data_IF_344461493490
#
_entry.id   IF_344461493490
#
_cell.length_a   1.000
_cell.length_b   1.000
_cell.length_c   1.000
_cell.angle_alpha   90.00
_cell.angle_beta   90.00
_cell.angle_gamma   90.00
#
_symmetry.space_group_name_H-M   'P 1'
#
loop_
_entity.id
_entity.type
_entity.pdbx_description
1 polymer ?
#
# COMPACT_ATOMS: atom_id res chain seq x y z
N UNK A 1 13.86 -20.77 -14.73
CA UNK A 1 12.58 -21.14 -14.60
C UNK A 1 11.44 -20.86 -16.13
N UNK A 2 12.13 -20.11 -16.49
CA UNK A 2 11.45 -20.29 -18.03
C UNK A 2 11.50 -21.23 -19.25
N UNK A 3 12.32 -22.33 -18.83
CA UNK A 3 11.67 -23.12 -20.27
C UNK A 3 10.89 -24.36 -19.95
N UNK A 4 10.30 -24.13 -18.33
CA UNK A 4 9.29 -24.65 -17.97
C UNK A 4 7.60 -23.94 -17.76
N UNK A 5 7.55 -22.75 -18.09
CA UNK A 5 6.50 -21.76 -17.58
C UNK A 5 5.49 -21.81 -19.19
N UNK A 6 4.78 -22.11 -19.55
CA UNK A 6 3.82 -21.76 -21.04
C UNK A 6 3.58 -20.11 -20.96
N UNK A 7 3.51 -19.73 -21.75
CA UNK A 7 3.25 -17.90 -21.91
C UNK A 7 2.12 -17.37 -21.66
N UNK A 8 0.88 -18.28 -21.41
CA UNK A 8 -0.50 -17.66 -20.73
C UNK A 8 -0.42 -18.17 -19.60
N UNK A 9 0.80 -18.41 -18.60
CA UNK A 9 0.58 -18.51 -17.43
C UNK A 9 0.94 -17.08 -16.70
N UNK A 10 2.11 -16.23 -17.40
CA UNK A 10 2.60 -15.44 -17.24
C UNK A 10 1.34 -14.30 -16.74
N UNK A 11 0.59 -13.97 -17.08
CA UNK A 11 -0.71 -13.14 -16.66
C UNK A 11 -0.98 -13.56 -15.52
N UNK A 12 -1.36 -14.67 -15.19
CA UNK A 12 -1.77 -15.03 -14.09
C UNK A 12 -0.55 -15.13 -12.26
N UNK A 13 0.71 -15.45 -12.59
CA UNK A 13 2.12 -15.17 -12.19
C UNK A 13 1.98 -14.23 -11.72
N UNK A 14 1.73 -13.14 -12.54
CA UNK A 14 1.99 -11.58 -12.85
C UNK A 14 0.71 -10.94 -11.66
N UNK A 15 0.00 -11.48 -11.36
CA UNK A 15 -1.45 -11.26 -10.54
C UNK A 15 -0.98 -11.86 -9.14
N UNK A 16 -1.14 -13.10 -8.90
CA UNK A 16 -0.64 -13.83 -7.80
C UNK A 16 0.52 -13.57 -7.33
N UNK A 17 1.83 -13.43 -7.99
CA UNK A 17 2.77 -12.87 -7.17
C UNK A 17 2.36 -11.10 -6.66
N UNK A 18 1.92 -10.18 -7.56
CA UNK A 18 1.40 -9.09 -7.30
C UNK A 18 0.84 -8.77 -5.62
N UNK A 19 -0.44 -10.00 -5.66
CA UNK A 19 -1.18 -9.97 -4.57
C UNK A 19 -0.54 -9.99 -3.13
N UNK A 20 0.45 -11.05 -3.37
CA UNK A 20 1.40 -11.65 -2.36
C UNK A 20 2.16 -10.69 -2.03
N UNK A 21 2.73 -9.92 -2.51
CA UNK A 21 3.82 -8.89 -2.65
C UNK A 21 2.88 -7.69 -1.87
N UNK A 22 1.75 -7.38 -2.06
CA UNK A 22 0.65 -6.46 -1.45
C UNK A 22 0.44 -6.67 -0.02
N UNK A 23 -0.10 -7.97 0.07
CA UNK A 23 -0.25 -8.63 1.91
C UNK A 23 1.09 -8.37 2.67
N UNK A 24 2.19 -9.12 1.66
CA UNK A 24 3.97 -9.42 2.45
C UNK A 24 4.11 -7.62 2.81
N UNK A 25 3.75 -6.27 1.72
CA UNK A 25 4.04 -5.46 2.25
C UNK A 25 3.61 -4.59 3.12
N UNK A 26 2.23 -4.62 3.44
CA UNK A 26 0.95 -4.60 4.63
C UNK A 26 1.59 -5.31 5.82
N UNK A 27 1.46 -6.14 6.19
CA UNK A 27 1.97 -6.89 7.19
C UNK A 27 3.59 -6.35 7.51
N UNK A 28 4.25 -6.10 6.82
CA UNK A 28 5.43 -5.35 6.92
C UNK A 28 5.36 -4.21 7.88
N UNK A 29 4.32 -3.31 6.92
CA UNK A 29 4.37 -2.21 7.22
C UNK A 29 3.18 -1.88 9.03
N UNK A 30 2.39 -3.05 9.04
CA UNK A 30 1.65 -3.03 10.69
C UNK A 30 2.70 -3.78 11.40
N UNK A 31 3.80 -4.77 11.31
CA UNK A 31 4.62 -4.83 11.95
C UNK A 31 5.69 -4.10 12.52
N UNK A 32 5.86 -2.92 11.70
CA UNK A 32 7.14 -1.61 12.07
C UNK A 32 6.61 -0.43 12.69
N UNK A 33 5.29 0.04 12.13
CA UNK A 33 4.94 1.02 11.93
C UNK A 33 3.91 1.19 12.63
N UNK A 34 2.88 0.24 13.55
CA UNK A 34 1.81 0.16 14.13
C UNK A 34 2.03 0.63 15.24
N UNK A 35 1.57 2.13 15.79
CA UNK A 35 1.98 2.03 17.26
C UNK A 35 2.10 1.28 18.43
N UNK A 36 0.69 0.32 18.29
CA UNK A 36 0.16 -1.00 19.42
C UNK A 36 1.34 -1.64 18.58
N UNK A 37 2.27 -2.27 17.63
CA UNK A 37 2.86 -3.22 17.55
C UNK A 37 4.42 -3.00 18.25
N UNK A 38 5.05 -3.73 19.28
CA UNK A 38 6.37 -3.31 19.52
C UNK A 38 7.58 -4.37 19.82
N UNK A 39 8.08 -4.62 18.93
CA UNK A 39 8.76 -5.45 18.19
C UNK A 39 9.99 -5.68 18.54
N UNK A 40 10.67 -4.43 18.84
CA UNK A 40 11.67 -4.08 19.48
C UNK A 40 11.59 -3.95 20.75
N UNK A 41 13.16 -4.24 21.71
CA UNK A 41 13.07 -4.81 23.16
C UNK A 41 13.18 -3.53 23.91
N UNK A 42 13.89 -2.07 23.27
CA UNK A 42 13.87 -1.02 23.36
C UNK A 42 12.54 -0.50 23.83
N UNK A 43 11.28 -0.50 22.61
CA UNK A 43 9.90 -0.15 22.83
C UNK A 43 9.16 -0.88 23.76
N UNK A 44 9.52 -2.15 24.18
CA UNK A 44 8.68 -2.35 24.92
C UNK A 44 8.49 -2.43 26.56
N UNK A 45 9.88 -1.59 26.93
CA UNK A 45 9.92 -0.66 28.44
C UNK A 45 8.85 0.32 28.04
N UNK A 46 8.55 1.19 27.01
CA UNK A 46 7.73 2.76 26.87
C UNK A 46 6.30 2.07 26.94
N UNK A 47 6.12 2.81 28.09
CA UNK A 47 4.58 2.41 28.63
C UNK A 47 3.82 3.10 27.55
N UNK A 48 3.82 4.07 26.70
CA UNK A 48 3.14 4.74 25.60
C UNK A 48 1.74 5.33 26.49
N UNK A 49 1.55 6.52 26.23
CA UNK A 49 0.70 7.86 25.77
C UNK A 49 0.84 9.11 25.13
N UNK A 50 1.72 9.11 25.09
CA UNK A 50 1.82 10.74 24.20
C UNK A 50 2.88 9.56 22.69
N UNK A 51 2.11 9.36 21.35
CA UNK A 51 2.41 9.18 20.20
C UNK A 51 1.85 9.62 19.23
N UNK A 52 1.46 10.89 19.61
CA UNK A 52 0.55 11.40 18.12
C UNK A 52 1.40 11.39 16.88
N UNK A 53 2.40 11.79 16.87
CA UNK A 53 3.16 12.01 15.40
C UNK A 53 3.84 10.52 14.88
N UNK A 54 3.54 9.35 15.76
CA UNK A 54 3.58 8.24 15.20
C UNK A 54 2.49 7.77 14.63
N UNK A 55 1.27 8.00 15.29
CA UNK A 55 -0.19 7.44 14.98
C UNK A 55 -0.77 8.52 13.65
N UNK A 56 -0.63 10.04 13.66
CA UNK A 56 -0.28 11.10 12.61
C UNK A 56 0.14 9.75 11.60
N UNK A 57 1.27 9.83 11.20
CA UNK A 57 2.01 8.89 10.26
C UNK A 57 1.39 7.61 9.65
N UNK A 58 1.23 6.42 10.93
CA UNK A 58 0.33 5.26 10.18
C UNK A 58 -0.89 5.47 9.88
N UNK A 59 -1.61 6.58 10.54
CA UNK A 59 -3.05 7.18 9.66
C UNK A 59 -2.99 7.74 8.29
N UNK A 60 -1.91 9.01 8.25
CA UNK A 60 -1.87 9.53 6.88
C UNK A 60 -0.75 9.01 6.05
N UNK A 61 -1.04 8.10 4.98
CA UNK A 61 0.04 7.40 4.64
C UNK A 61 0.34 8.30 3.81
N UNK A 62 1.38 8.69 2.77
CA UNK A 62 1.51 9.66 1.24
C UNK A 62 1.12 9.35 0.87
N UNK A 63 0.71 8.06 -0.15
CA UNK A 63 -0.32 7.62 -1.04
C UNK A 63 -1.60 8.70 -0.35
N UNK A 64 -2.27 7.93 0.42
CA UNK A 64 -3.57 8.95 0.60
C UNK A 64 -3.58 10.23 1.05
N UNK A 65 -2.62 10.80 1.46
CA UNK A 65 -2.43 12.22 1.24
C UNK A 65 -2.01 13.01 -0.03
N UNK A 66 -1.50 12.59 -0.82
CA UNK A 66 -1.36 12.30 -2.64
C UNK A 66 -2.66 12.36 -3.40
N UNK A 67 -3.14 11.42 -2.78
CA UNK A 67 -4.79 11.10 -3.45
C UNK A 67 -5.85 12.25 -3.12
N UNK A 68 -5.45 12.25 -1.52
CA UNK A 68 -6.48 13.59 -1.32
C UNK A 68 -7.00 14.96 -2.31
N UNK A 69 -5.69 15.45 -2.86
CA UNK A 69 -5.94 16.60 -3.48
C UNK A 69 -6.37 16.49 -5.13
N UNK A 70 -6.54 15.04 -5.13
CA UNK A 70 -6.94 14.38 -6.63
C UNK A 70 -8.26 14.13 -6.38
N UNK A 71 -8.24 14.86 -7.84
CA UNK A 71 -10.36 14.43 -7.95
C UNK A 71 -10.45 12.88 -8.16
N UNK A 72 -11.31 12.19 -7.78
CA UNK A 72 -12.06 11.33 -7.52
C UNK A 72 -12.01 10.47 -8.45
N UNK A 73 -10.98 10.64 -10.01
CA UNK A 73 -11.20 9.69 -11.20
C UNK A 73 -9.65 9.09 -11.47
N UNK A 74 -10.45 7.21 -11.53
CA UNK A 74 -9.25 6.51 -11.65
C UNK A 74 -8.54 6.57 -12.53
N UNK A 75 -8.92 6.89 -13.67
CA UNK A 75 -8.36 7.71 -15.07
C UNK A 75 -8.65 8.60 -15.87
N UNK A 76 -8.19 9.93 -14.99
CA UNK A 76 -8.54 10.88 -16.08
C UNK A 76 -8.48 10.98 -17.09
N UNK A 77 -7.70 10.40 -17.91
CA UNK A 77 -7.13 10.74 -19.12
C UNK A 77 -8.03 10.21 -19.69
N UNK A 78 -8.63 8.64 -19.73
CA UNK A 78 -9.52 7.81 -19.99
C UNK A 78 -11.00 8.50 -20.05
N UNK A 79 -11.33 8.90 -18.85
CA UNK A 79 -12.47 9.09 -18.63
C UNK A 79 -12.53 10.60 -19.49
N UNK A 80 -11.74 11.77 -19.49
CA UNK A 80 -11.89 13.23 -20.54
C UNK A 80 -11.68 12.81 -21.81
N UNK A 81 -11.00 11.39 -22.53
CA UNK A 81 -11.25 11.13 -23.63
C UNK A 81 -12.72 10.31 -24.21
N UNK A 82 -13.63 9.44 -23.15
CA UNK A 82 -15.02 9.34 -23.34
C UNK A 82 -15.64 10.40 -23.00
N UNK A 83 -15.58 12.01 -22.33
CA UNK A 83 -16.68 12.67 -22.01
C UNK A 83 -16.37 13.98 -22.65
N UNK A 84 -15.15 14.30 -23.44
CA UNK A 84 -15.30 15.04 -24.18
C UNK A 84 -15.85 15.03 -25.82
N UNK A 85 -17.11 14.86 -25.67
CA UNK A 85 -17.81 14.87 -27.52
C UNK A 85 -17.40 16.70 -27.78
N UNK A 86 -16.71 16.66 -28.40
CA UNK A 86 -16.28 17.72 -29.02
C UNK A 86 -16.49 19.19 -28.48
#
# INVERSE_FOLDING_TARGET
MGRWVKPEVYPLMAAMTFVTSLCAFQLTRNVFLNPDVRIDKARRGMGVLENKEEGEKYAEHGLRKFLRTRPPEIMPAINRFFSQDE
#
